data_IF_271749457584
#
_entry.id   IF_271749457584
#
_cell.length_a   1.000
_cell.length_b   1.000
_cell.length_c   1.000
_cell.angle_alpha   90.00
_cell.angle_beta   90.00
_cell.angle_gamma   90.00
#
_symmetry.space_group_name_H-M   'P 1'
#
loop_
_entity.id
_entity.type
_entity.pdbx_description
1 polymer ?
#
# COMPACT_ATOMS: atom_id res chain seq x y z
N UNK A 1 23.79 5.32 14.66
CA UNK A 1 23.56 4.21 13.71
C UNK A 1 24.00 5.46 12.19
N UNK A 2 25.56 4.82 11.94
CA UNK A 2 26.07 5.71 10.59
C UNK A 2 25.13 4.67 9.03
N UNK A 3 24.73 5.42 8.37
CA UNK A 3 24.16 5.11 6.88
C UNK A 3 24.38 3.80 6.68
N UNK A 4 25.58 3.36 6.88
CA UNK A 4 26.00 2.38 6.03
C UNK A 4 25.68 0.78 7.40
N UNK A 5 25.74 0.95 8.22
CA UNK A 5 24.48 0.02 9.60
C UNK A 5 23.42 0.24 8.72
N UNK A 6 22.47 0.85 8.56
CA UNK A 6 21.24 0.81 8.33
C UNK A 6 21.05 -0.10 6.89
N UNK A 7 21.72 0.37 6.13
CA UNK A 7 21.54 -0.43 4.86
C UNK A 7 21.83 -1.57 4.49
N UNK A 8 22.93 -2.28 5.49
CA UNK A 8 23.91 -3.28 6.07
C UNK A 8 22.58 -3.94 6.95
N UNK A 9 21.69 -3.43 7.69
CA UNK A 9 20.18 -3.93 8.43
C UNK A 9 18.82 -4.12 7.40
N UNK A 10 19.07 -3.04 6.48
CA UNK A 10 17.81 -3.73 5.97
C UNK A 10 18.00 -5.02 4.98
N UNK A 11 19.35 -5.10 4.01
CA UNK A 11 19.65 -6.16 3.15
C UNK A 11 20.10 -7.29 4.02
N UNK A 12 20.06 -7.30 5.38
CA UNK A 12 20.11 -8.70 6.18
C UNK A 12 18.46 -9.19 6.48
N UNK A 13 17.71 -7.98 6.80
CA UNK A 13 16.04 -8.11 6.97
C UNK A 13 15.72 -8.37 5.27
N UNK A 14 16.44 -8.02 4.29
CA UNK A 14 15.93 -8.17 2.71
C UNK A 14 16.08 -9.97 2.29
N UNK A 15 17.53 -10.52 3.00
CA UNK A 15 18.04 -11.81 2.79
C UNK A 15 17.26 -12.62 3.48
N UNK A 16 16.47 -12.05 4.82
CA UNK A 16 16.26 -13.26 5.55
C UNK A 16 14.50 -13.69 5.49
N UNK A 17 14.19 -13.03 4.30
CA UNK A 17 13.17 -12.82 3.75
C UNK A 17 13.80 -14.43 2.78
N UNK A 18 12.91 -15.52 2.96
CA UNK A 18 13.18 -16.87 2.24
C UNK A 18 12.85 -16.43 0.55
N UNK A 19 13.68 -16.92 -0.24
CA UNK A 19 14.15 -16.86 -1.56
C UNK A 19 13.79 -18.10 -2.13
N UNK A 20 12.60 -18.42 -1.51
CA UNK A 20 12.00 -19.28 -2.02
C UNK A 20 10.44 -18.52 -2.42
N UNK A 21 10.35 -18.63 -3.82
CA UNK A 21 9.61 -18.08 -4.83
C UNK A 21 8.02 -18.69 -5.56
N UNK A 22 8.10 -20.22 -3.93
CA UNK A 22 7.41 -21.58 -4.56
C UNK A 22 6.39 -21.51 -3.56
N UNK A 23 4.75 -20.86 -4.04
CA UNK A 23 3.41 -21.52 -3.57
C UNK A 23 3.76 -20.75 -2.19
N UNK A 24 2.68 -19.58 -2.03
CA UNK A 24 1.95 -19.25 -1.12
C UNK A 24 1.43 -20.03 -0.61
N UNK A 25 1.32 -21.17 0.20
CA UNK A 25 0.83 -22.32 1.09
C UNK A 25 -0.46 -21.45 1.92
N UNK A 26 -1.66 -21.46 1.34
CA UNK A 26 -2.84 -21.41 2.24
C UNK A 26 -3.56 -22.49 3.19
N UNK A 27 -2.82 -22.73 4.03
CA UNK A 27 -3.40 -24.34 4.43
C UNK A 27 -4.87 -24.50 5.08
N UNK A 28 -5.34 -23.03 5.46
CA UNK A 28 -6.67 -22.65 5.97
C UNK A 28 -7.54 -22.21 5.28
N UNK A 29 -7.68 -22.06 3.80
CA UNK A 29 -8.46 -21.93 2.84
C UNK A 29 -8.68 -20.32 2.98
N UNK A 30 -8.20 -19.65 3.76
CA UNK A 30 -8.31 -18.19 4.03
C UNK A 30 -8.24 -17.24 3.31
N UNK A 31 -7.61 -17.20 2.18
CA UNK A 31 -7.48 -16.87 0.51
C UNK A 31 -8.37 -17.17 -0.38
N UNK A 32 -9.25 -16.72 -0.68
CA UNK A 32 -10.56 -17.01 -1.97
C UNK A 32 -9.76 -17.06 -3.46
N UNK A 33 -8.38 -16.35 -3.60
CA UNK A 33 -7.81 -16.16 -5.14
C UNK A 33 -6.88 -16.67 -4.67
N UNK A 34 -5.94 -17.59 -3.83
CA UNK A 34 -5.31 -18.32 -3.52
C UNK A 34 -4.42 -18.93 -5.11
N UNK A 35 -5.59 -19.88 -5.53
CA UNK A 35 -5.57 -20.85 -6.69
C UNK A 35 -5.40 -19.63 -8.24
N UNK A 36 -5.85 -18.35 -8.47
CA UNK A 36 -6.12 -17.95 -9.27
C UNK A 36 -4.84 -18.00 -10.23
N UNK A 37 -4.42 -17.75 -11.34
CA UNK A 37 -3.39 -17.14 -12.35
C UNK A 37 -3.10 -15.89 -11.38
N UNK A 38 -1.87 -15.03 -11.85
CA UNK A 38 -1.32 -13.58 -11.08
C UNK A 38 -2.09 -12.24 -12.32
N UNK A 39 -2.11 -12.71 -13.27
CA UNK A 39 -2.96 -11.81 -14.18
C UNK A 39 -4.36 -11.33 -13.31
N UNK A 40 -5.01 -12.24 -12.94
CA UNK A 40 -6.53 -12.01 -12.00
C UNK A 40 -6.42 -11.31 -11.23
N UNK A 41 -5.21 -11.70 -10.31
CA UNK A 41 -4.77 -10.94 -8.93
C UNK A 41 -4.04 -9.43 -9.65
N UNK A 42 -3.51 -9.20 -10.47
CA UNK A 42 -3.10 -8.17 -10.99
C UNK A 42 -4.07 -7.10 -11.11
N UNK A 43 -5.20 -7.83 -12.05
CA UNK A 43 -6.33 -7.19 -12.27
C UNK A 43 -6.91 -6.58 -11.40
N UNK A 44 -7.20 -7.56 -10.19
CA UNK A 44 -8.32 -7.41 -9.05
C UNK A 44 -7.91 -6.05 -8.01
N UNK A 45 -6.31 -6.39 -7.86
CA UNK A 45 -5.36 -5.54 -7.10
C UNK A 45 -5.54 -4.27 -7.66
N UNK A 46 -5.33 -4.17 -8.77
CA UNK A 46 -5.05 -2.91 -9.33
C UNK A 46 -6.64 -1.48 -9.59
N UNK A 47 -7.59 -2.77 -9.37
CA UNK A 47 -8.71 -2.15 -9.64
C UNK A 47 -9.16 -1.78 -8.06
N UNK A 48 -9.02 -2.31 -6.73
CA UNK A 48 -8.82 -2.23 -5.45
C UNK A 48 -8.12 -0.59 -5.37
N UNK A 49 -6.56 -0.42 -5.73
CA UNK A 49 -5.76 0.12 -5.42
C UNK A 49 -6.27 1.73 -6.80
N UNK A 50 -6.87 1.53 -7.47
CA UNK A 50 -7.35 2.74 -8.16
C UNK A 50 -9.05 3.17 -7.39
N UNK A 51 -9.67 2.36 -7.06
CA UNK A 51 -10.34 2.95 -5.88
C UNK A 51 -10.01 3.86 -4.53
N UNK A 52 -8.70 3.02 -4.12
CA UNK A 52 -7.99 3.53 -2.81
C UNK A 52 -7.47 4.86 -3.18
N UNK A 53 -6.90 4.85 -4.32
CA UNK A 53 -6.30 6.14 -4.85
C UNK A 53 -7.50 7.18 -4.66
N UNK A 54 -8.45 7.23 -6.14
CA UNK A 54 -9.24 7.88 -5.86
C UNK A 54 -10.30 8.47 -4.29
N UNK A 55 -9.98 7.58 -3.24
CA UNK A 55 -10.43 7.86 -1.48
C UNK A 55 -9.67 8.98 -1.22
N UNK A 56 -8.13 8.47 -1.28
CA UNK A 56 -7.20 9.30 -0.90
C UNK A 56 -7.23 10.61 -1.88
N UNK A 57 -7.14 11.21 -2.93
CA UNK A 57 -7.18 11.92 -3.78
C UNK A 57 -8.29 12.73 -3.05
N UNK A 58 -9.65 12.28 -3.09
CA UNK A 58 -10.57 13.02 -2.60
C UNK A 58 -10.51 13.66 -1.78
N UNK A 59 -9.89 12.99 -1.11
CA UNK A 59 -9.73 13.47 0.98
C UNK A 59 -8.71 14.33 1.08
N UNK A 60 -7.87 14.47 0.16
CA UNK A 60 -6.81 15.50 -0.06
C UNK A 60 -7.21 16.62 -0.78
N UNK A 61 -8.05 16.39 -1.98
CA UNK A 61 -8.59 17.50 -2.46
C UNK A 61 -9.80 18.39 -1.41
N UNK A 62 -10.46 17.56 -0.61
CA UNK A 62 -11.10 18.43 0.57
C UNK A 62 -10.35 18.52 1.61
N UNK A 63 -9.77 18.24 2.12
CA UNK A 63 -8.83 18.73 3.39
C UNK A 63 -8.33 19.89 3.36
N UNK A 64 -7.59 20.66 4.36
CA UNK A 64 -7.31 22.05 4.82
C UNK A 64 -5.79 22.31 3.87
N UNK A 65 -5.41 23.47 3.45
CA UNK A 65 -4.80 23.62 2.51
C UNK A 65 -3.43 22.89 3.68
N UNK A 66 -3.13 23.25 4.80
CA UNK A 66 -2.60 22.57 5.65
C UNK A 66 -2.15 21.48 5.77
N UNK A 67 -3.16 20.96 5.82
CA UNK A 67 -2.34 19.22 5.24
C UNK A 67 -2.25 19.04 3.92
N UNK A 68 -2.97 19.68 3.13
CA UNK A 68 -2.39 19.31 1.59
C UNK A 68 -1.59 19.69 0.89
N UNK A 69 -0.91 20.79 1.53
CA UNK A 69 -0.08 21.58 1.36
C UNK A 69 0.16 22.58 -0.73
N UNK A 70 -1.24 21.77 -1.23
CA UNK A 70 -1.39 22.55 -2.23
C UNK A 70 -2.27 23.93 -2.20
N UNK A 71 -1.63 24.67 -2.96
CA UNK A 71 -2.33 26.05 -3.14
C UNK A 71 -3.03 25.78 -3.89
N UNK A 72 -4.50 25.74 -3.85
CA UNK A 72 -5.82 25.21 -4.12
C UNK A 72 -6.41 26.25 -5.38
N UNK A 73 -6.45 27.85 -5.46
CA UNK A 73 -5.93 28.65 -6.12
C UNK A 73 -5.45 28.79 -7.61
N UNK A 74 -3.94 28.25 -7.29
CA UNK A 74 -3.27 28.12 -8.41
C UNK A 74 -3.40 26.77 -9.41
N UNK A 75 -3.06 25.20 -8.60
CA UNK A 75 -2.84 23.89 -8.98
C UNK A 75 -4.21 23.21 -9.29
N UNK A 76 -5.08 23.68 -9.27
CA UNK A 76 -6.44 23.24 -9.96
C UNK A 76 -7.17 24.08 -11.29
N UNK A 77 -5.93 25.02 -11.83
CA UNK A 77 -5.99 25.66 -12.99
C UNK A 77 -5.78 24.71 -13.90
N UNK A 78 -6.51 24.01 -15.27
CA UNK A 78 -6.00 23.13 -16.14
C UNK A 78 -5.10 23.54 -17.25
N UNK A 79 -4.31 24.71 -16.92
CA UNK A 79 -3.20 24.71 -17.43
C UNK A 79 -1.78 25.35 -16.96
N UNK A 80 -2.61 25.36 -15.58
CA UNK A 80 -1.07 24.97 -14.12
C UNK A 80 -0.45 23.86 -14.17
N UNK A 81 -1.67 22.81 -14.28
CA UNK A 81 -1.77 21.35 -13.92
C UNK A 81 -1.27 20.38 -15.26
N UNK A 82 -1.29 20.97 -16.62
CA UNK A 82 -0.41 20.41 -17.57
C UNK A 82 0.96 21.21 -17.62
N UNK A 83 1.43 21.98 -17.07
CA UNK A 83 2.94 22.83 -16.99
C UNK A 83 3.43 21.94 -15.98
N UNK A 84 2.90 21.85 -15.25
CA UNK A 84 3.19 20.76 -13.69
C UNK A 84 3.54 19.32 -14.24
N UNK A 85 2.56 18.61 -14.69
CA UNK A 85 2.89 17.44 -15.49
C UNK A 85 3.97 16.89 -16.01
N UNK A 86 4.19 18.06 -17.06
CA UNK A 86 5.51 18.32 -17.72
C UNK A 86 6.64 18.45 -17.02
N UNK A 87 6.51 18.80 -16.02
CA UNK A 87 7.81 19.58 -15.08
C UNK A 87 7.94 18.07 -14.08
N UNK A 88 6.90 17.47 -13.95
CA UNK A 88 7.22 15.90 -13.18
C UNK A 88 7.56 14.63 -13.90
N UNK A 89 7.70 14.99 -15.15
CA UNK A 89 8.02 14.08 -16.39
C UNK A 89 9.73 14.54 -16.87
N UNK A 90 10.25 15.99 -16.63
CA UNK A 90 11.20 16.52 -17.02
C UNK A 90 12.56 16.98 -16.17
N UNK A 91 11.85 17.12 -14.86
CA UNK A 91 12.97 17.32 -13.84
C UNK A 91 12.81 16.50 -12.63
N UNK A 92 14.29 16.54 -12.01
CA UNK A 92 14.35 15.19 -11.11
C UNK A 92 12.88 15.77 -9.94
N UNK A 93 12.55 14.51 -9.20
CA UNK A 93 11.86 14.43 -7.77
C UNK A 93 12.60 15.43 -6.76
N UNK A 94 12.01 15.68 -6.39
CA UNK A 94 12.57 17.12 -4.64
C UNK A 94 12.01 16.04 -3.67
N UNK A 95 12.69 17.24 -2.59
CA UNK A 95 12.38 17.13 -1.39
C UNK A 95 11.14 17.42 -0.65
N UNK A 96 10.25 17.21 -0.90
CA UNK A 96 9.23 17.78 0.17
C UNK A 96 9.36 18.25 1.39
N UNK A 97 8.33 19.21 1.97
CA UNK A 97 8.22 19.41 3.26
C UNK A 97 6.55 19.19 3.75
N UNK A 98 6.14 18.15 3.53
CA UNK A 98 4.59 17.42 4.24
C UNK A 98 5.00 17.09 5.77
N UNK A 99 3.78 16.66 6.11
CA UNK A 99 4.02 16.84 7.75
C UNK A 99 4.35 15.24 7.85
N UNK A 100 5.08 14.83 9.17
CA UNK A 100 5.16 14.06 9.33
C UNK A 100 4.85 12.75 9.17
N UNK A 101 3.29 12.91 9.95
CA UNK A 101 2.51 12.12 10.21
C UNK A 101 2.09 11.39 8.71
N UNK A 102 1.79 12.51 7.52
CA UNK A 102 1.59 11.75 6.15
C UNK A 102 2.75 10.78 5.82
N UNK A 103 4.07 11.84 5.82
CA UNK A 103 5.31 10.98 5.17
C UNK A 103 5.31 9.40 5.94
N UNK A 104 5.42 9.56 7.69
CA UNK A 104 6.16 8.26 7.92
C UNK A 104 4.81 7.86 8.31
N UNK A 105 3.23 7.81 8.31
CA UNK A 105 2.51 6.92 8.68
C UNK A 105 0.95 6.63 7.43
N UNK A 106 1.15 7.77 7.04
CA UNK A 106 0.26 7.72 5.44
C UNK A 106 0.72 6.99 4.56
N UNK A 107 1.91 7.71 4.08
CA UNK A 107 2.60 7.02 2.68
C UNK A 107 3.54 5.29 3.07
N UNK A 108 3.55 4.70 4.43
CA UNK A 108 3.21 3.48 4.77
C UNK A 108 2.42 2.48 4.82
N UNK A 109 1.02 3.45 5.59
CA UNK A 109 -0.38 2.56 5.44
C UNK A 109 -0.94 2.50 3.71
N UNK A 110 -0.49 3.80 2.81
CA UNK A 110 -0.87 3.17 1.75
C UNK A 110 -0.37 2.24 0.81
N UNK A 111 0.98 2.52 0.93
CA UNK A 111 2.20 1.45 0.24
C UNK A 111 1.78 -0.12 0.81
N UNK A 112 0.93 -0.35 1.87
CA UNK A 112 0.39 -1.35 2.75
C UNK A 112 -0.63 -1.85 2.06
N UNK A 113 -1.72 -1.18 1.68
CA UNK A 113 -2.75 -1.03 1.19
C UNK A 113 -2.01 -1.54 -0.35
N UNK A 114 -1.46 -1.30 -1.07
CA UNK A 114 -0.84 -1.33 -2.68
C UNK A 114 -0.53 -2.99 -2.37
N UNK A 115 0.26 -3.26 -1.13
CA UNK A 115 1.00 -4.32 -0.97
C UNK A 115 -0.16 -5.58 -0.77
N UNK A 116 -0.82 -5.44 0.22
CA UNK A 116 -1.70 -6.54 0.26
C UNK A 116 -2.91 -6.42 -0.55
N UNK A 117 -3.01 -5.36 -1.87
CA UNK A 117 -4.36 -5.63 -3.03
C UNK A 117 -3.74 -7.21 -3.90
N UNK A 118 -2.87 -7.50 -3.56
CA UNK A 118 -2.63 -8.60 -4.48
C UNK A 118 -2.18 -9.29 -3.47
N UNK A 119 -1.64 -9.13 -2.09
CA UNK A 119 -0.56 -9.97 -1.51
C UNK A 119 -1.95 -11.16 -1.13
N UNK A 120 -3.00 -10.43 -0.18
CA UNK A 120 -4.67 -11.23 0.31
C UNK A 120 -5.27 -11.61 -0.65
N UNK A 121 -4.57 -11.81 -2.33
CA UNK A 121 -4.89 -12.73 -3.08
C UNK A 121 -3.90 -13.98 -3.41
N UNK A 122 -3.15 -14.14 -1.93
CA UNK A 122 -2.05 -15.32 -2.20
C UNK A 122 -1.03 -15.10 -3.08
N UNK A 123 -1.18 -13.73 -3.84
CA UNK A 123 0.98 -13.74 -4.24
C UNK A 123 1.52 -13.87 -3.11
N UNK A 124 3.13 -14.11 -4.36
CA UNK A 124 3.69 -14.11 -3.30
C UNK A 124 4.75 -12.89 -2.87
N UNK A 125 5.52 -12.76 -1.37
CA UNK A 125 6.09 -11.42 -1.05
C UNK A 125 6.83 -11.03 -2.84
N UNK A 126 7.30 -10.92 -3.64
CA UNK A 126 8.11 -10.25 -4.68
C UNK A 126 7.52 -10.57 -5.51
N UNK A 127 6.09 -10.70 -5.79
CA UNK A 127 5.13 -9.98 -6.99
C UNK A 127 4.22 -8.99 -5.93
N UNK A 128 4.30 -9.17 -4.79
CA UNK A 128 3.91 -7.95 -3.66
C UNK A 128 4.43 -6.58 -3.73
N UNK A 129 5.99 -7.13 -3.55
CA UNK A 129 6.41 -6.11 -3.55
C UNK A 129 6.82 -5.00 -4.83
N UNK A 130 7.08 -5.82 -5.95
CA UNK A 130 6.88 -5.02 -7.37
C UNK A 130 5.55 -4.51 -7.68
N UNK A 131 4.84 -5.04 -7.27
CA UNK A 131 3.25 -4.23 -7.32
C UNK A 131 3.11 -2.72 -6.57
N UNK A 132 3.30 -3.04 -5.12
CA UNK A 132 3.44 -1.78 -4.61
C UNK A 132 4.66 -0.70 -5.23
N UNK A 133 5.51 -1.05 -5.52
CA UNK A 133 6.48 -0.11 -6.18
C UNK A 133 6.09 0.32 -7.09
N UNK A 134 5.50 -0.27 -8.01
CA UNK A 134 5.01 0.59 -9.59
C UNK A 134 3.40 0.81 -9.12
N UNK A 135 3.17 0.86 -8.04
CA UNK A 135 1.64 1.69 -7.61
C UNK A 135 1.94 2.65 -6.85
N UNK A 136 3.55 2.70 -6.05
CA UNK A 136 3.86 4.10 -5.64
C UNK A 136 4.07 4.78 -6.42
N UNK A 137 5.02 4.32 -7.75
CA UNK A 137 4.99 5.48 -8.69
C UNK A 137 4.00 6.38 -9.73
N UNK A 138 3.21 5.15 -9.26
CA UNK A 138 1.57 5.62 -10.15
C UNK A 138 1.25 6.87 -9.08
N UNK A 139 1.28 6.55 -7.78
CA UNK A 139 0.62 7.67 -7.04
C UNK A 139 1.39 9.31 -7.25
N UNK A 140 2.96 8.95 -7.46
CA UNK A 140 2.97 10.00 -7.08
C UNK A 140 3.77 10.85 -8.51
N UNK A 141 3.78 10.14 -9.76
CA UNK A 141 3.54 10.50 -10.92
C UNK A 141 2.71 10.71 -11.69
N UNK A 142 1.20 10.18 -11.54
CA UNK A 142 0.62 10.32 -12.38
C UNK A 142 -1.21 10.88 -11.45
N UNK A 143 -0.77 10.47 -9.87
CA UNK A 143 -2.20 10.42 -9.19
C UNK A 143 -1.69 12.39 -8.57
N UNK A 144 -0.51 12.29 -8.36
CA UNK A 144 -0.24 13.65 -7.63
C UNK A 144 0.50 14.72 -8.28
N UNK A 145 1.68 14.01 -9.21
CA UNK A 145 2.18 14.57 -10.54
C UNK A 145 1.61 15.82 -11.39
N UNK A 146 0.51 16.30 -11.20
CA UNK A 146 -0.11 17.31 -12.12
C UNK A 146 -0.77 18.26 -10.85
N UNK A 147 -0.42 18.11 -9.43
CA UNK A 147 -0.63 19.25 -8.45
C UNK A 147 0.81 19.51 -8.17
N UNK A 148 1.92 18.40 -7.26
CA UNK A 148 3.24 18.88 -6.91
C UNK A 148 4.26 18.37 -8.13
N UNK A 149 5.60 17.77 -7.46
CA UNK A 149 6.56 17.50 -7.68
C UNK A 149 6.47 16.14 -6.93
N UNK A 150 7.05 15.14 -7.86
CA UNK A 150 7.05 13.72 -7.01
C UNK A 150 8.06 13.73 -5.83
N UNK A 151 8.21 13.05 -4.85
CA UNK A 151 8.54 13.03 -3.70
C UNK A 151 9.80 12.39 -3.55
N UNK A 152 10.90 12.73 -3.51
CA UNK A 152 12.09 11.58 -3.45
C UNK A 152 12.09 10.61 -1.96
N UNK A 153 11.18 11.22 -0.63
CA UNK A 153 10.71 10.67 0.61
C UNK A 153 10.15 9.55 0.16
N UNK A 154 8.46 9.94 -0.36
CA UNK A 154 7.53 9.41 -0.79
C UNK A 154 7.72 7.95 -1.51
N UNK A 155 8.89 8.14 -2.75
CA UNK A 155 9.30 7.40 -3.77
C UNK A 155 9.97 5.86 -2.55
N UNK A 156 10.50 6.50 -1.71
CA UNK A 156 11.48 5.27 -1.13
C UNK A 156 10.11 5.12 0.06
N UNK A 157 9.80 5.74 1.08
CA UNK A 157 9.36 5.17 2.50
C UNK A 157 7.73 4.27 2.22
N UNK A 158 7.15 5.46 1.03
CA UNK A 158 5.75 4.56 0.38
C UNK A 158 6.12 3.24 0.38
N UNK A 159 6.80 2.90 -0.76
CA UNK A 159 6.82 1.34 -1.03
C UNK A 159 7.53 0.19 0.12
N UNK A 160 8.76 0.34 0.76
CA UNK A 160 9.97 0.01 1.95
C UNK A 160 9.07 0.24 3.04
N UNK A 161 8.45 1.01 3.59
CA UNK A 161 7.61 1.00 4.05
C UNK A 161 6.40 -0.03 4.49
N UNK A 162 5.09 0.49 3.13
CA UNK A 162 4.26 -0.68 2.49
C UNK A 162 4.43 -1.88 2.41
N UNK A 163 5.80 -2.26 2.17
CA UNK A 163 6.18 -4.40 2.00
C UNK A 163 6.44 -4.49 3.41
N UNK A 164 6.59 -3.55 4.37
CA UNK A 164 7.51 -4.55 5.76
C UNK A 164 5.73 -4.46 6.95
N UNK A 165 4.85 -2.96 6.65
CA UNK A 165 4.07 -2.86 7.70
C UNK A 165 2.73 -4.05 6.41
N UNK A 166 2.50 -4.16 4.92
CA UNK A 166 1.96 -4.59 4.51
C UNK A 166 1.85 -6.74 4.96
N UNK A 167 3.30 -6.96 4.82
CA UNK A 167 3.75 -8.26 5.13
C UNK A 167 3.15 -8.46 6.82
N UNK A 168 3.54 -7.80 7.77
CA UNK A 168 3.00 -7.95 9.34
C UNK A 168 1.18 -8.06 8.93
N UNK A 169 0.73 -6.96 8.89
CA UNK A 169 -0.77 -6.78 8.66
C UNK A 169 -1.28 -8.06 7.84
N UNK A 170 -1.14 -8.49 6.85
CA UNK A 170 -1.40 -9.83 6.23
C UNK A 170 -1.27 -11.30 7.14
N UNK A 171 0.31 -11.23 7.68
CA UNK A 171 0.03 -12.70 8.52
C UNK A 171 -0.26 -12.08 9.48
N UNK A 172 -0.76 -11.12 10.14
CA UNK A 172 -1.68 -10.96 11.44
C UNK A 172 -3.17 -11.45 11.11
N UNK A 173 -3.35 -11.10 9.78
CA UNK A 173 -4.81 -11.28 9.22
C UNK A 173 -4.99 -13.13 9.04
N UNK A 174 -4.09 -13.69 8.48
CA UNK A 174 -4.10 -15.07 8.60
C UNK A 174 -4.51 -15.79 9.49
N UNK A 175 -3.33 -15.07 11.23
CA UNK A 175 -2.93 -15.70 12.22
C UNK A 175 -4.57 -15.29 12.78
N UNK A 176 -5.22 -14.66 13.09
CA UNK A 176 -6.67 -14.35 13.48
C UNK A 176 -7.63 -15.50 12.62
N UNK A 177 -7.34 -15.51 10.87
CA UNK A 177 -8.60 -15.91 10.83
C UNK A 177 -8.26 -17.84 10.92
N UNK A 178 -7.48 -18.52 11.16
CA UNK A 178 -6.99 -19.86 11.33
C UNK A 178 -8.49 -20.74 12.22
N UNK A 179 -8.91 -20.07 13.00
CA UNK A 179 -10.09 -20.63 14.21
C UNK A 179 -11.31 -19.70 13.91
N UNK A 180 -11.48 -18.67 12.79
CA UNK A 180 -12.21 -17.74 12.54
C UNK A 180 -12.32 -16.31 13.52
N UNK A 181 -12.53 -15.22 12.74
CA UNK A 181 -12.13 -14.18 13.70
C UNK A 181 -12.80 -13.56 14.49
N UNK A 182 -12.54 -13.32 16.07
CA UNK A 182 -13.75 -12.80 16.52
C UNK A 182 -14.09 -11.09 16.11
N UNK A 183 -14.97 -10.79 16.74
CA UNK A 183 -15.64 -9.24 16.36
C UNK A 183 -14.73 -8.29 16.54
N UNK A 184 -13.68 -8.31 16.91
CA UNK A 184 -12.33 -6.62 17.52
C UNK A 184 -11.37 -7.20 16.32
N UNK A 185 -10.90 -8.21 16.09
CA UNK A 185 -10.03 -8.94 14.99
C UNK A 185 -10.51 -8.29 13.48
N UNK A 186 -11.90 -8.72 13.75
CA UNK A 186 -12.56 -8.25 12.50
C UNK A 186 -11.99 -6.44 12.30
N UNK A 187 -12.74 -5.85 13.27
CA UNK A 187 -12.73 -4.66 12.96
C UNK A 187 -11.11 -4.29 13.18
N UNK A 188 -9.67 -5.04 13.47
CA UNK A 188 -8.68 -4.67 14.00
C UNK A 188 -7.83 -5.10 11.89
N UNK A 189 -8.96 -6.12 11.69
CA UNK A 189 -8.13 -5.97 10.00
C UNK A 189 -8.83 -5.43 9.25
N UNK A 190 -10.15 -5.02 9.30
CA UNK A 190 -10.61 -3.57 8.46
C UNK A 190 -9.93 -2.35 8.60
N UNK A 191 -8.87 -1.95 9.16
CA UNK A 191 -8.09 -1.21 9.66
C UNK A 191 -6.62 -0.90 9.35
N UNK A 192 -6.48 -2.59 9.73
CA UNK A 192 -5.29 -2.47 9.61
C UNK A 192 -4.87 -3.58 7.96
N UNK A 193 -5.56 -3.62 7.67
CA UNK A 193 -5.32 -4.51 6.41
C UNK A 193 -6.48 -4.65 5.56
N UNK A 194 -7.45 -3.50 5.04
CA UNK A 194 -8.64 -3.48 4.44
C UNK A 194 -8.91 -4.11 3.13
N UNK A 195 -7.64 -4.56 2.36
CA UNK A 195 -7.61 -5.48 0.79
C UNK A 195 -7.69 -6.78 1.55
N UNK A 196 -7.25 -7.19 2.76
CA UNK A 196 -7.68 -8.44 3.58
C UNK A 196 -9.13 -8.67 3.57
N UNK A 197 -10.16 -7.84 4.32
CA UNK A 197 -11.04 -7.56 4.40
C UNK A 197 -12.07 -7.84 2.95
N UNK A 198 -11.57 -6.91 2.08
CA UNK A 198 -12.33 -6.84 0.21
C UNK A 198 -12.50 -8.42 -0.06
N UNK A 199 -10.89 -8.61 -0.29
CA UNK A 199 -10.66 -10.12 -0.60
C UNK A 199 -11.24 -11.01 -0.40
N UNK A 200 -11.47 -11.48 0.70
CA UNK A 200 -11.62 -12.53 1.30
C UNK A 200 -12.70 -12.37 2.33
N UNK A 201 -13.11 -11.46 3.15
CA UNK A 201 -14.38 -11.56 4.14
C UNK A 201 -13.90 -12.08 5.49
N UNK A 202 -14.92 -12.54 6.47
CA UNK A 202 -14.88 -12.75 7.70
C UNK A 202 -15.30 -14.11 7.84
N UNK A 203 -14.84 -15.84 8.43
CA UNK A 203 -15.26 -16.74 8.62
C UNK A 203 -15.70 -16.23 10.63
N UNK A 204 -16.66 -16.31 10.82
CA UNK A 204 -16.66 -16.45 12.61
C UNK A 204 -16.10 -18.35 13.38
N UNK A 205 -16.00 -17.94 14.03
CA UNK A 205 -15.68 -19.29 14.64
C UNK A 205 -17.08 -19.72 15.08
N UNK A 206 -16.83 -21.62 14.60
CA UNK A 206 -17.97 -21.99 14.81
C UNK A 206 -18.64 -21.98 16.60
N UNK A 207 -19.84 -21.86 16.61
CA UNK A 207 -19.90 -21.53 17.85
C UNK A 207 -19.80 -23.00 18.80
N UNK A 208 -19.20 -22.69 19.75
CA UNK A 208 -19.15 -23.50 20.81
C UNK A 208 -20.54 -24.00 20.89
N UNK A 209 -21.42 -24.84 20.67
CA UNK A 209 -22.90 -25.09 20.50
C UNK A 209 -23.01 -24.89 22.34
N UNK A 210 -24.03 -24.15 22.59
CA UNK A 210 -24.91 -24.05 23.83
C UNK A 210 -26.48 -24.32 23.39
#
# INVERSE_FOLDING_TARGET
>A
MSTRQSILLALILFTALPANAQYFRDPDHLLHHSEKPFGNKLILGSAYSLGYNAVIMTTLILSPESISQWDRKEVFKGAAMKEQYRLTFTTPPVKDHDLFLVNYVGHPYQGSFYYNAVRSQGAPVWQSSVFTLMHSLLWEYVWEGGLEQPSIQDLIVTPLGGIIVGELTHRAALAMGRNGFKWYEIILTCILNPAYAINNGFKRPACAGN
#
